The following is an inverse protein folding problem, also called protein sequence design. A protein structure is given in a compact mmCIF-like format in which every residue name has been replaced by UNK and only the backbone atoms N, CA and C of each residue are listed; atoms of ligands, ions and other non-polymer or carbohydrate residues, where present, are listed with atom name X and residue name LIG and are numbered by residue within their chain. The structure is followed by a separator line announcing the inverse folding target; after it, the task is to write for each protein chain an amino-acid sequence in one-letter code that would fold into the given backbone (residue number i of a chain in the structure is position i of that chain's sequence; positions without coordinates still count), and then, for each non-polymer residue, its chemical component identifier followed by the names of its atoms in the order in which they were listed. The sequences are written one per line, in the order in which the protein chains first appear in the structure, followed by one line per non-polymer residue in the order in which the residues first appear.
data_IF_810369886391
#
_entry.id   IF_810369886391
#
_cell.length_a   1.000
_cell.length_b   1.000
_cell.length_c   1.000
_cell.angle_alpha   90.00
_cell.angle_beta   90.00
_cell.angle_gamma   90.00
#
_symmetry.space_group_name_H-M   'P 1'
#
loop_
_entity.id
_entity.type
_entity.pdbx_description
1 polymer ?
#
# COMPACT_ATOMS: atom_id res chain seq x y z
N UNK A 1 -35.93 -0.07 53.80
CA UNK A 1 -34.22 0.47 54.97
C UNK A 1 -33.35 -0.47 54.03
N UNK A 2 -32.44 -0.65 53.01
CA UNK A 2 -32.28 0.67 51.90
C UNK A 2 -32.72 0.26 50.67
N UNK A 3 -32.73 0.58 49.77
CA UNK A 3 -32.77 0.73 48.40
C UNK A 3 -31.58 1.43 47.55
N UNK A 4 -30.99 0.50 46.88
CA UNK A 4 -29.53 0.86 45.81
C UNK A 4 -30.17 0.34 44.32
N UNK A 5 -30.28 1.21 43.58
CA UNK A 5 -30.43 0.86 42.03
C UNK A 5 -29.84 1.19 41.87
N UNK A 6 -28.54 0.29 40.54
CA UNK A 6 -27.96 1.12 39.54
C UNK A 6 -27.99 -0.01 38.57
N UNK A 7 -29.09 0.48 37.59
CA UNK A 7 -28.85 0.78 35.73
C UNK A 7 -27.67 -0.09 35.52
N UNK A 8 -27.63 -1.13 34.36
CA UNK A 8 -28.34 -0.82 33.24
C UNK A 8 -27.58 -0.30 32.49
N UNK A 9 -26.40 -1.76 32.00
CA UNK A 9 -25.75 -1.05 30.88
C UNK A 9 -26.47 -2.77 29.94
N UNK A 10 -26.79 -2.48 28.99
CA UNK A 10 -27.21 -3.33 27.66
C UNK A 10 -25.86 -3.53 26.99
N UNK A 11 -25.09 -4.65 27.21
CA UNK A 11 -23.77 -4.82 26.33
C UNK A 11 -24.29 -4.76 24.94
N UNK A 12 -24.39 -3.42 24.30
CA UNK A 12 -24.73 -2.87 22.63
C UNK A 12 -22.77 -3.79 21.95
N UNK A 13 -23.96 -4.75 21.42
CA UNK A 13 -23.16 -5.44 20.23
C UNK A 13 -22.96 -4.65 19.04
N UNK A 14 -21.88 -3.32 19.02
CA UNK A 14 -21.70 -2.40 18.24
C UNK A 14 -21.64 -3.91 16.94
N UNK A 15 -22.81 -3.80 16.43
CA UNK A 15 -22.71 -4.35 14.71
C UNK A 15 -22.10 -3.57 13.89
N UNK A 16 -21.24 -3.46 14.11
CA UNK A 16 -19.70 -3.25 12.67
C UNK A 16 -20.96 -3.05 11.35
N UNK A 17 -21.29 -2.25 11.16
CA UNK A 17 -21.58 -2.10 9.61
C UNK A 17 -20.87 -2.68 8.31
N UNK A 18 -21.04 -3.84 7.69
CA UNK A 18 -19.89 -4.57 7.40
C UNK A 18 -20.55 -3.43 5.81
N UNK A 19 -19.62 -2.73 5.88
CA UNK A 19 -19.16 -2.26 4.40
C UNK A 19 -18.65 -3.31 3.22
N UNK A 20 -18.81 -3.67 2.13
CA UNK A 20 -18.53 -3.72 1.03
C UNK A 20 -17.53 -3.23 0.94
N UNK A 21 -15.73 -4.06 0.79
CA UNK A 21 -14.77 -2.94 0.46
C UNK A 21 -14.33 -2.84 -0.89
N UNK A 22 -14.04 -1.68 -1.24
CA UNK A 22 -14.27 -1.17 -2.54
C UNK A 22 -13.75 -1.72 -3.63
N UNK A 23 -14.47 -1.66 -4.96
CA UNK A 23 -13.88 -2.68 -6.13
C UNK A 23 -12.53 -2.01 -6.50
N UNK A 24 -11.97 -2.64 -7.51
CA UNK A 24 -10.73 -2.23 -7.96
C UNK A 24 -11.14 -0.98 -9.03
N UNK A 25 -11.91 -0.62 -9.31
CA UNK A 25 -12.57 0.41 -10.15
C UNK A 25 -12.88 1.33 -9.31
N UNK A 26 -13.65 1.32 -8.26
CA UNK A 26 -13.85 2.46 -7.08
C UNK A 26 -12.46 2.93 -6.72
N UNK A 27 -11.30 1.75 -6.23
CA UNK A 27 -10.54 2.06 -5.53
C UNK A 27 -9.29 3.05 -7.19
N UNK A 28 -9.48 2.31 -8.26
CA UNK A 28 -9.01 3.97 -8.93
C UNK A 28 -9.28 5.05 -9.38
N UNK A 29 -10.95 5.05 -9.13
CA UNK A 29 -11.51 6.62 -8.73
C UNK A 29 -11.05 7.24 -7.98
N UNK A 30 -11.50 6.59 -6.68
CA UNK A 30 -11.18 7.45 -5.54
C UNK A 30 -9.48 8.00 -5.51
N UNK A 31 -8.93 7.30 -6.36
CA UNK A 31 -7.12 8.08 -6.64
C UNK A 31 -6.89 8.91 -7.34
N UNK A 32 -8.07 8.82 -8.77
CA UNK A 32 -7.64 9.98 -9.49
C UNK A 32 -8.38 11.06 -9.14
N UNK A 33 -10.03 10.78 -8.37
CA UNK A 33 -10.24 12.43 -8.00
C UNK A 33 -9.73 12.77 -7.06
N UNK A 34 -8.90 12.14 -6.45
CA UNK A 34 -7.87 12.57 -5.13
C UNK A 34 -6.41 13.40 -5.88
N UNK A 35 -6.66 12.81 -7.31
CA UNK A 35 -4.98 13.89 -7.44
C UNK A 35 -4.96 14.02 -8.75
N UNK A 36 -6.48 14.60 -9.39
CA UNK A 36 -6.78 14.59 -10.78
C UNK A 36 -5.39 16.22 -11.00
N UNK A 37 -5.54 16.78 -10.20
CA UNK A 37 -5.15 18.44 -10.26
C UNK A 37 -3.54 18.59 -9.73
N UNK A 38 -3.31 16.98 -8.42
CA UNK A 38 -2.10 17.22 -7.81
C UNK A 38 -0.81 16.50 -8.03
N UNK A 39 0.44 17.24 -8.09
CA UNK A 39 1.29 16.10 -8.21
C UNK A 39 1.71 15.15 -7.48
N UNK A 40 2.28 13.74 -7.88
CA UNK A 40 2.25 12.78 -7.48
C UNK A 40 3.32 11.97 -7.10
N UNK A 41 4.41 12.58 -6.18
CA UNK A 41 5.68 12.41 -5.87
C UNK A 41 6.11 10.97 -6.28
N UNK A 42 7.69 10.80 -7.19
CA UNK A 42 8.27 9.77 -7.11
C UNK A 42 8.10 8.94 -5.94
N UNK A 43 8.24 7.46 -5.85
CA UNK A 43 8.39 6.44 -5.03
C UNK A 43 10.19 5.86 -4.89
N UNK A 44 10.06 5.65 -3.69
CA UNK A 44 11.38 4.64 -3.49
C UNK A 44 11.51 3.39 -2.46
N UNK A 45 12.42 2.46 -2.66
CA UNK A 45 12.50 1.41 -2.15
C UNK A 45 13.49 1.31 -1.21
N UNK A 46 14.16 1.28 -0.05
CA UNK A 46 15.63 1.06 0.60
C UNK A 46 15.44 0.18 2.29
N UNK A 47 16.18 -0.31 2.07
CA UNK A 47 16.31 -1.97 3.30
C UNK A 47 17.14 -0.74 4.49
N UNK A 48 16.51 -0.36 5.53
CA UNK A 48 17.01 0.38 6.95
C UNK A 48 17.03 -0.40 7.59
N UNK A 49 17.80 -0.03 8.66
CA UNK A 49 18.07 -0.61 9.89
C UNK A 49 16.92 0.35 11.28
N UNK A 50 15.82 0.06 11.65
CA UNK A 50 14.63 0.47 12.47
C UNK A 50 14.68 -0.10 14.02
N UNK A 51 14.83 1.21 14.98
CA UNK A 51 14.33 0.65 16.17
C UNK A 51 13.26 1.96 16.79
N UNK A 52 12.31 1.39 17.23
CA UNK A 52 11.50 2.10 18.10
C UNK A 52 10.09 1.44 17.74
N UNK A 53 8.77 2.27 18.50
CA UNK A 53 7.42 1.68 18.24
C UNK A 53 7.12 1.43 16.61
N UNK A 54 6.37 0.91 15.94
CA UNK A 54 5.28 0.86 14.79
C UNK A 54 4.33 0.52 14.66
N UNK A 55 3.30 0.96 14.27
CA UNK A 55 1.82 0.75 14.32
C UNK A 55 1.49 0.55 12.63
N UNK A 56 0.19 0.03 12.27
CA UNK A 56 -0.29 -0.11 11.09
C UNK A 56 -0.56 0.91 10.06
N UNK A 57 -0.54 1.22 9.39
CA UNK A 57 -0.82 2.11 8.17
C UNK A 57 -2.33 2.03 8.24
N UNK A 58 -2.91 2.78 8.60
CA UNK A 58 -4.38 2.99 8.19
C UNK A 58 -4.82 2.77 7.14
N UNK A 59 -5.78 2.07 6.70
CA UNK A 59 -6.12 1.84 4.98
C UNK A 59 -5.18 0.95 3.99
N UNK A 60 -4.14 0.54 4.27
CA UNK A 60 -3.64 -0.39 3.95
C UNK A 60 -3.78 -1.79 3.46
N UNK A 61 -3.92 -1.88 2.22
CA UNK A 61 -4.75 -2.87 1.58
C UNK A 61 -4.31 -4.06 1.35
N UNK A 62 -4.53 -5.46 1.19
CA UNK A 62 -4.44 -6.57 1.30
C UNK A 62 -2.99 -6.78 -0.33
N UNK A 63 -1.70 -7.90 -0.06
CA UNK A 63 -0.89 -8.14 -0.51
C UNK A 63 -1.05 -8.14 -2.26
N UNK A 64 -1.01 -7.16 -3.16
CA UNK A 64 -0.47 -7.43 -4.34
C UNK A 64 0.36 -7.87 -4.98
N UNK A 65 0.23 -8.03 -6.44
CA UNK A 65 1.51 -8.62 -7.28
C UNK A 65 2.47 -7.90 -7.28
N UNK A 66 3.88 -7.39 -7.97
CA UNK A 66 5.01 -6.89 -8.26
C UNK A 66 5.30 -7.30 -9.21
N UNK A 67 5.39 -7.34 -10.35
CA UNK A 67 6.38 -8.32 -11.56
C UNK A 67 5.71 -9.67 -11.40
N UNK A 68 4.78 -10.04 -10.76
CA UNK A 68 4.65 -11.74 -10.83
C UNK A 68 4.87 -11.73 -8.97
N UNK A 69 5.65 -10.72 -8.43
CA UNK A 69 6.43 -11.05 -6.92
C UNK A 69 4.96 -10.27 -5.81
N UNK A 70 4.50 -10.77 -4.90
CA UNK A 70 3.67 -9.96 -3.48
C UNK A 70 4.80 -9.04 -3.12
N UNK A 71 4.34 -8.65 -1.78
CA UNK A 71 4.96 -7.66 -1.00
C UNK A 71 5.94 -8.65 -0.37
N UNK A 72 5.62 -9.43 0.25
CA UNK A 72 6.20 -11.05 0.78
C UNK A 72 7.56 -11.17 -0.09
N UNK A 73 7.45 -11.10 -1.62
CA UNK A 73 8.31 -11.58 -2.57
C UNK A 73 9.19 -9.81 -2.43
N UNK A 74 8.71 -9.09 -2.59
CA UNK A 74 9.86 -7.55 -2.92
C UNK A 74 10.53 -7.40 -1.65
N UNK A 75 10.23 -7.76 -0.78
CA UNK A 75 10.26 -7.73 0.79
C UNK A 75 11.81 -8.67 0.03
N UNK A 76 11.37 -9.84 0.39
CA UNK A 76 12.92 -10.68 0.13
C UNK A 76 13.33 -10.77 -0.37
N UNK A 77 13.49 -9.93 -2.37
CA UNK A 77 14.30 -9.49 -3.30
C UNK A 77 15.06 -8.46 -3.15
N UNK A 78 14.72 -7.67 -2.50
CA UNK A 78 15.09 -6.37 -1.51
C UNK A 78 16.04 -6.65 -0.90
N UNK A 79 15.51 -8.00 0.27
CA UNK A 79 16.54 -8.28 1.35
C UNK A 79 17.55 -8.92 0.90
N UNK A 80 17.60 -10.06 -0.20
CA UNK A 80 18.62 -10.32 -1.02
C UNK A 80 19.31 -9.32 -1.83
N UNK A 81 18.81 -8.48 -2.30
CA UNK A 81 20.11 -7.40 -2.87
C UNK A 81 20.93 -6.80 -2.29
N UNK A 82 20.45 -6.32 -1.09
CA UNK A 82 21.01 -5.90 0.26
C UNK A 82 22.26 -6.50 0.64
N UNK A 83 23.44 -5.64 1.11
CA UNK A 83 24.83 -6.06 1.03
C UNK A 83 25.13 -6.03 2.72
N UNK A 84 23.76 -5.57 3.08
CA UNK A 84 24.38 -5.16 4.74
C UNK A 84 23.13 -5.45 5.52
N UNK A 85 22.15 -5.33 6.40
CA UNK A 85 21.05 -5.69 6.83
C UNK A 85 20.17 -6.56 5.94
N UNK A 86 20.17 -7.30 6.69
CA UNK A 86 19.16 -8.72 6.02
C UNK A 86 17.79 -8.67 7.00
N UNK A 87 16.68 -9.17 6.17
CA UNK A 87 15.31 -8.99 6.39
C UNK A 87 15.17 -11.26 6.66
N UNK A 88 15.09 -11.41 8.19
CA UNK A 88 14.65 -12.78 8.38
C UNK A 88 12.98 -12.84 7.88
N UNK A 89 12.79 -14.35 7.39
CA UNK A 89 11.46 -14.74 7.52
C UNK A 89 10.84 -14.56 8.22
N UNK A 90 10.48 -14.46 9.61
CA UNK A 90 10.33 -14.76 10.94
C UNK A 90 9.31 -13.46 11.12
N UNK A 91 8.20 -13.38 12.03
CA UNK A 91 7.61 -11.88 13.14
C UNK A 91 8.25 -11.51 13.04
N UNK A 92 8.42 -9.91 13.21
CA UNK A 92 9.56 -9.41 13.53
C UNK A 92 8.64 -8.48 15.35
N UNK A 93 7.53 -8.85 15.62
CA UNK A 93 6.70 -8.17 16.89
C UNK A 93 6.89 -8.84 17.99
N UNK A 94 7.26 -8.35 18.61
CA UNK A 94 7.54 -9.35 20.10
C UNK A 94 6.91 -9.29 20.78
N UNK A 95 5.37 -7.98 20.26
CA UNK A 95 4.40 -7.03 21.38
C UNK A 95 3.64 -6.87 20.43
N UNK A 96 2.13 -6.97 20.82
CA UNK A 96 1.60 -7.59 21.65
C UNK A 96 2.19 -9.22 21.36
N UNK A 97 1.68 -10.13 22.10
CA UNK A 97 1.85 -11.12 22.34
C UNK A 97 0.58 -11.69 22.27
N UNK A 98 0.23 -13.33 21.12
CA UNK A 98 -0.67 -13.36 21.15
C UNK A 98 -1.72 -14.23 21.72
N UNK A 99 -2.66 -14.52 22.39
CA UNK A 99 -2.93 -14.88 23.07
C UNK A 99 -3.09 -16.55 22.78
N UNK A 100 -2.25 -17.52 22.98
CA UNK A 100 -2.16 -18.79 22.65
C UNK A 100 -1.94 -19.42 21.23
N UNK A 101 -1.56 -20.10 20.07
CA UNK A 101 -1.33 -20.57 19.41
C UNK A 101 -0.93 -20.20 18.01
N UNK A 102 -0.88 -18.81 18.12
CA UNK A 102 -0.61 -18.22 16.74
C UNK A 102 0.97 -18.36 16.88
N UNK A 103 1.45 -18.98 15.26
CA UNK A 103 2.86 -19.54 14.92
C UNK A 103 3.72 -18.03 14.57
N UNK A 104 4.59 -17.52 15.33
CA UNK A 104 5.95 -16.93 14.53
C UNK A 104 6.32 -17.11 13.19
N UNK A 105 6.40 -18.14 13.22
CA UNK A 105 7.49 -19.13 11.85
C UNK A 105 6.97 -18.43 10.48
N UNK A 106 5.87 -18.07 10.36
CA UNK A 106 5.91 -17.80 9.08
C UNK A 106 5.47 -16.52 8.95
N UNK A 107 5.83 -15.23 8.46
CA UNK A 107 5.12 -14.10 8.19
C UNK A 107 4.63 -13.76 6.84
N UNK A 108 3.56 -13.70 7.21
CA UNK A 108 2.47 -12.69 5.99
C UNK A 108 2.61 -11.68 5.92
N UNK A 109 3.64 -10.97 4.94
CA UNK A 109 3.28 -9.61 4.61
C UNK A 109 2.22 -9.05 4.29
N UNK A 110 2.02 -7.57 4.54
CA UNK A 110 0.51 -6.86 4.71
C UNK A 110 -0.11 -5.48 5.10
N UNK A 111 0.95 -5.64 6.53
CA UNK A 111 0.57 -4.34 6.96
C UNK A 111 2.19 -3.54 6.51
N UNK A 112 1.72 -2.23 5.70
CA UNK A 112 2.75 -0.82 5.64
C UNK A 112 2.46 -0.69 7.41
N UNK A 113 3.65 -0.21 7.48
CA UNK A 113 3.67 0.07 9.09
C UNK A 113 4.09 1.90 8.76
N UNK A 114 4.40 2.35 9.98
CA UNK A 114 4.26 3.74 9.99
C UNK A 114 4.92 4.09 11.79
N UNK A 115 5.70 4.63 12.26
CA UNK A 115 6.14 4.88 13.81
C UNK A 115 5.33 6.40 13.98
N UNK A 116 4.29 6.67 13.34
CA UNK A 116 3.01 7.44 13.75
C UNK A 116 1.92 6.76 14.25
N UNK A 117 1.69 6.74 15.84
CA UNK A 117 0.60 6.18 16.24
C UNK A 117 -0.57 6.71 16.00
N UNK A 118 -0.89 7.26 15.03
CA UNK A 118 -2.53 7.58 14.58
C UNK A 118 -2.40 6.10 12.79
N UNK A 119 -1.83 5.77 12.54
CA UNK A 119 -1.51 4.67 11.21
C UNK A 119 -1.44 5.62 10.28
N UNK A 120 -1.38 7.20 10.40
CA UNK A 120 -1.48 8.28 8.97
C UNK A 120 -0.08 8.24 8.93
N UNK A 121 0.54 8.10 7.25
CA UNK A 121 1.13 8.80 6.72
C UNK A 121 1.39 10.02 5.97
N UNK A 122 2.22 10.50 6.34
CA UNK A 122 1.61 12.37 5.56
C UNK A 122 1.79 11.85 4.24
N UNK A 123 1.36 12.89 3.51
CA UNK A 123 1.58 13.12 1.86
C UNK A 123 2.83 12.94 1.40
N UNK A 124 3.40 12.03 1.16
CA UNK A 124 5.25 11.95 -0.22
C UNK A 124 5.74 11.50 1.28
N UNK A 125 5.45 11.23 2.81
CA UNK A 125 6.00 10.25 3.56
C UNK A 125 6.91 8.65 3.52
N UNK A 126 7.29 8.39 4.45
CA UNK A 126 7.68 6.71 4.41
C UNK A 126 6.72 6.02 5.07
N UNK A 127 6.73 5.03 4.67
CA UNK A 127 6.18 3.76 5.54
C UNK A 127 7.36 2.33 5.43
N UNK A 128 6.49 1.68 6.18
CA UNK A 128 7.78 0.58 5.73
C UNK A 128 7.01 -1.03 5.88
N UNK A 129 7.95 -2.05 5.02
CA UNK A 129 7.20 -3.30 5.32
C UNK A 129 8.10 -3.62 5.90
N UNK A 130 7.02 -4.35 7.20
CA UNK A 130 7.93 -5.34 8.18
C UNK A 130 7.42 -6.88 8.22
N UNK A 131 7.96 -7.85 8.50
CA UNK A 131 7.76 -8.92 8.55
C UNK A 131 7.10 -9.41 10.27
N UNK A 132 5.70 -9.68 9.37
CA UNK A 132 4.51 -9.93 10.58
C UNK A 132 3.97 -11.09 10.40
N UNK A 133 3.47 -12.06 11.49
CA UNK A 133 2.61 -12.82 11.30
C UNK A 133 1.38 -12.63 11.25
N UNK A 134 0.11 -13.17 10.15
CA UNK A 134 -0.72 -12.90 10.04
C UNK A 134 -1.94 -12.21 11.09
N UNK A 135 -1.70 -12.79 12.52
CA UNK A 135 -1.93 -12.52 13.76
C UNK A 135 -1.71 -10.83 13.87
N UNK A 136 -0.59 -10.42 13.93
CA UNK A 136 -0.13 -8.96 14.07
C UNK A 136 -0.47 -8.32 13.03
N UNK A 137 -0.07 -8.84 11.97
CA UNK A 137 -1.13 -8.06 10.51
C UNK A 137 -2.45 -8.34 10.33
N UNK A 138 -3.15 -7.74 11.39
CA UNK A 138 -4.48 -7.88 11.52
C UNK A 138 -5.29 -6.69 11.56
N UNK A 139 -6.64 -5.71 11.27
CA UNK A 139 -6.79 -4.78 11.50
C UNK A 139 -7.94 -4.60 12.98
N UNK A 140 -7.54 -5.92 13.56
CA UNK A 140 -7.84 -5.54 15.09
C UNK A 140 -6.63 -4.99 15.72
N UNK A 141 -5.63 -4.57 15.41
CA UNK A 141 -4.57 -4.31 15.69
C UNK A 141 -3.69 -2.97 14.76
N UNK A 142 -4.85 -2.16 14.25
CA UNK A 142 -4.72 -0.92 14.13
C UNK A 142 -4.29 0.17 15.26
N UNK A 143 -3.38 0.84 15.13
CA UNK A 143 -3.79 1.93 16.04
C UNK A 143 -2.81 1.25 17.43
N UNK A 144 -2.18 -0.22 17.58
CA UNK A 144 -1.44 -0.77 18.27
C UNK A 144 -0.02 -0.55 18.17
N UNK A 145 0.44 -0.19 19.14
CA UNK A 145 2.43 -0.43 19.07
C UNK A 145 2.76 -1.59 18.98
N UNK A 146 3.49 -1.77 17.94
CA UNK A 146 4.27 -3.72 17.95
C UNK A 146 5.61 -3.13 18.69
N UNK A 147 6.44 -3.44 19.36
CA UNK A 147 7.58 -3.67 20.23
C UNK A 147 7.92 -4.73 19.11
N UNK A 148 9.28 -4.95 18.53
CA UNK A 148 10.57 -5.19 17.84
C UNK A 148 12.01 -4.63 18.28
N UNK A 149 12.81 -5.91 18.49
CA UNK A 149 14.26 -5.35 18.42
C UNK A 149 14.82 -4.62 17.03
N UNK A 150 15.78 -3.73 17.22
CA UNK A 150 16.58 -3.37 15.85
C UNK A 150 16.57 -4.00 14.69
N UNK A 151 15.63 -3.73 13.93
CA UNK A 151 15.34 -5.05 12.86
C UNK A 151 15.16 -4.15 11.48
N UNK A 152 15.93 -4.99 10.35
CA UNK A 152 16.13 -4.61 9.33
C UNK A 152 14.29 -4.63 8.44
N UNK A 153 14.15 -3.28 7.95
CA UNK A 153 13.00 -3.41 7.32
C UNK A 153 13.13 -2.44 5.66
N UNK A 154 11.75 -2.81 4.98
CA UNK A 154 11.64 -1.84 3.86
C UNK A 154 11.07 -0.84 3.81
N UNK A 155 11.62 0.25 3.90
CA UNK A 155 11.30 1.62 3.91
C UNK A 155 11.11 1.67 2.73
N UNK A 156 9.69 2.30 2.28
CA UNK A 156 9.00 2.93 0.99
C UNK A 156 8.83 4.30 1.25
N UNK A 157 9.41 5.04 0.19
CA UNK A 157 9.37 6.75 0.42
C UNK A 157 7.57 7.39 -0.37
N UNK A 158 7.50 8.57 -0.94
CA UNK A 158 6.45 8.71 -1.91
C UNK A 158 5.49 8.30 -1.54
N UNK A 159 4.98 7.45 -0.64
CA UNK A 159 3.84 7.15 0.08
C UNK A 159 2.59 7.88 0.49
N UNK A 160 1.43 7.72 -0.82
CA UNK A 160 0.25 8.24 -0.27
C UNK A 160 -0.98 7.83 0.43
N UNK A 161 -1.69 8.37 1.38
CA UNK A 161 -2.44 7.23 2.52
C UNK A 161 -3.60 7.21 1.06
N UNK A 162 -4.24 5.75 1.19
CA UNK A 162 -5.20 5.26 0.28
C UNK A 162 -5.00 4.96 -0.98
N UNK A 163 -3.68 4.89 -1.37
CA UNK A 163 -3.35 4.68 -2.79
C UNK A 163 -3.51 3.42 -2.65
N UNK A 164 -3.91 2.77 -4.10
CA UNK A 164 -3.55 1.90 -5.25
C UNK A 164 -1.83 1.38 -5.06
N UNK A 165 -1.93 -0.09 -4.25
CA UNK A 165 -0.70 -0.25 -4.56
C UNK A 165 0.19 -0.20 -6.44
N UNK A 166 -0.59 -0.23 -7.31
CA UNK A 166 0.05 -0.35 -8.51
C UNK A 166 0.30 1.19 -9.11
N UNK A 167 -0.28 2.51 -7.93
CA UNK A 167 0.27 3.26 -8.74
C UNK A 167 1.63 3.58 -7.95
N UNK A 168 1.43 3.37 -6.67
CA UNK A 168 2.80 2.86 -5.98
C UNK A 168 4.34 2.38 -6.58
N UNK A 169 3.80 1.23 -7.28
CA UNK A 169 4.53 0.80 -8.14
C UNK A 169 5.25 1.45 -9.64
N UNK A 170 4.57 1.95 -10.61
CA UNK A 170 4.71 2.63 -11.77
C UNK A 170 5.64 4.13 -11.48
N UNK A 171 5.55 4.36 -10.27
CA UNK A 171 6.37 5.24 -9.42
C UNK A 171 7.96 4.87 -8.72
N UNK A 172 7.90 4.04 -8.61
CA UNK A 172 9.23 3.15 -8.06
C UNK A 172 9.87 2.78 -9.28
N UNK A 173 11.28 3.62 -9.07
CA UNK A 173 12.21 3.54 -9.86
C UNK A 173 12.21 3.54 -11.65
N UNK A 174 11.09 4.55 -11.68
CA UNK A 174 10.84 4.03 -13.27
C UNK A 174 11.43 5.82 -14.12
N UNK A 175 12.75 5.10 -15.18
CA UNK A 175 13.17 6.35 -16.26
C UNK A 175 12.08 6.41 -17.08
N UNK A 176 11.16 5.56 -17.12
CA UNK A 176 9.48 5.51 -17.75
C UNK A 176 9.19 6.72 -17.97
N UNK A 177 8.34 7.30 -19.26
CA UNK A 177 8.25 8.46 -19.34
C UNK A 177 6.63 8.53 -18.46
N UNK A 178 5.69 7.47 -18.68
CA UNK A 178 4.52 6.97 -18.36
C UNK A 178 4.22 5.81 -17.91
N UNK A 179 2.48 5.65 -17.53
CA UNK A 179 2.13 4.35 -16.97
C UNK A 179 0.80 4.31 -17.02
N UNK A 180 0.40 3.38 -17.29
CA UNK A 180 -1.37 3.06 -16.36
C UNK A 180 -1.13 2.53 -15.36
N UNK A 181 -2.26 2.45 -14.75
CA UNK A 181 -2.98 1.65 -13.56
C UNK A 181 -4.33 1.43 -14.52
N UNK A 182 -4.81 0.21 -14.09
CA UNK A 182 -6.18 -0.14 -14.34
C UNK A 182 -6.14 -1.31 -13.77
N UNK A 183 -7.95 -1.73 -13.98
CA UNK A 183 -8.65 -2.49 -13.04
C UNK A 183 -8.53 -4.13 -14.38
N UNK A 184 -8.09 -4.74 -13.47
CA UNK A 184 -7.58 -6.22 -14.61
C UNK A 184 -8.78 -7.42 -13.95
N UNK A 185 -8.18 -8.38 -14.39
CA UNK A 185 -9.01 -9.72 -14.08
C UNK A 185 -8.29 -10.24 -13.04
N UNK A 186 -7.24 -10.12 -12.44
CA UNK A 186 -6.48 -10.21 -10.86
C UNK A 186 -6.43 -9.49 -10.13
N UNK A 187 -7.20 -7.97 -10.59
CA UNK A 187 -7.09 -6.95 -9.95
C UNK A 187 -6.77 -6.05 -10.39
N UNK A 188 -5.59 -5.22 -9.44
CA UNK A 188 -5.17 -3.44 -9.79
C UNK A 188 -3.71 -4.26 -10.82
N UNK A 189 -3.66 -3.49 -11.91
CA UNK A 189 -2.40 -3.98 -12.66
C UNK A 189 -1.86 -2.65 -13.30
N UNK A 190 -0.75 -2.66 -13.98
CA UNK A 190 -0.02 -1.62 -14.53
C UNK A 190 0.82 -2.11 -15.46
N UNK A 191 1.23 -1.60 -16.00
CA UNK A 191 2.09 -1.10 -16.92
C UNK A 191 2.82 0.09 -17.56
N UNK A 192 4.11 0.09 -17.60
CA UNK A 192 5.47 1.18 -18.12
C UNK A 192 5.13 1.30 -20.09
N UNK A 193 4.96 2.74 -19.83
CA UNK A 193 4.79 3.67 -20.88
C UNK A 193 5.72 4.30 -21.49
N UNK A 194 6.69 4.12 -23.29
CA UNK A 194 8.29 4.19 -22.77
C UNK A 194 8.43 5.54 -23.84
N UNK A 195 6.88 5.99 -24.48
CA UNK A 195 7.05 7.19 -25.14
C UNK A 195 6.56 8.50 -24.40
N UNK A 196 7.08 9.73 -23.62
CA UNK A 196 5.84 10.89 -23.08
C UNK A 196 4.88 11.42 -24.15
N UNK A 197 5.68 11.58 -25.54
CA UNK A 197 4.59 12.45 -26.26
C UNK A 197 3.77 11.63 -26.54
N UNK A 198 2.90 10.87 -26.52
CA UNK A 198 1.78 9.85 -27.03
C UNK A 198 1.24 9.31 -26.20
N UNK A 199 1.58 9.55 -24.35
CA UNK A 199 1.16 8.93 -23.60
C UNK A 199 -0.71 8.48 -23.35
N UNK A 200 -1.50 9.44 -24.37
CA UNK A 200 -2.60 9.19 -24.00
C UNK A 200 -3.17 8.14 -25.51
N UNK A 201 -2.33 8.53 -26.63
CA UNK A 201 -2.49 7.62 -27.72
C UNK A 201 -1.89 6.77 -27.73
N UNK A 202 -0.71 6.36 -26.91
CA UNK A 202 0.12 4.54 -26.71
C UNK A 202 -1.42 4.11 -25.89
N UNK A 203 -1.71 4.70 -24.79
CA UNK A 203 -2.59 3.95 -24.06
C UNK A 203 -3.96 4.06 -25.07
N UNK A 204 -4.14 4.59 -25.93
CA UNK A 204 -4.96 4.16 -27.16
C UNK A 204 -4.54 3.18 -27.89
N UNK A 205 -3.60 3.11 -28.04
CA UNK A 205 -2.60 1.63 -28.88
C UNK A 205 -2.43 0.63 -27.83
N UNK A 206 -2.38 0.60 -27.16
CA UNK A 206 -2.57 0.18 -25.99
C UNK A 206 -3.88 -1.12 -25.65
N UNK A 207 -4.76 0.00 -25.40
CA UNK A 207 -6.09 -0.70 -25.94
C UNK A 207 -6.46 -1.47 -27.29
N UNK A 208 -5.80 -1.23 -28.42
CA UNK A 208 -6.02 -1.84 -29.64
C UNK A 208 -4.76 -3.17 -29.66
N UNK A 209 -3.99 -3.42 -28.83
CA UNK A 209 -3.27 -4.52 -28.98
C UNK A 209 -2.82 -4.99 -27.79
N UNK A 210 -4.06 -4.90 -26.55
CA UNK A 210 -4.46 -6.04 -26.17
C UNK A 210 -5.25 -6.78 -26.47
N UNK A 211 -5.20 -7.98 -26.49
CA UNK A 211 -6.34 -8.49 -26.71
C UNK A 211 -7.43 -8.14 -25.77
N UNK A 212 -8.25 -7.43 -25.96
CA UNK A 212 -10.31 -6.98 -25.16
C UNK A 212 -10.01 -5.37 -25.09
N UNK A 213 -9.18 -4.57 -25.81
CA UNK A 213 -9.07 -3.16 -25.56
C UNK A 213 -8.66 -2.42 -24.48
N UNK A 214 -8.96 -1.54 -24.36
CA UNK A 214 -8.34 -0.54 -22.75
C UNK A 214 -9.43 -1.26 -21.65
N UNK A 215 -8.80 -1.19 -20.43
CA UNK A 215 -9.76 -2.10 -19.18
C UNK A 215 -10.95 -0.42 -18.90
N UNK A 216 -11.97 -1.12 -18.56
CA UNK A 216 -13.08 0.15 -18.57
C UNK A 216 -12.87 1.01 -17.47
N UNK A 217 -11.88 0.66 -16.19
CA UNK A 217 -10.99 1.28 -15.49
C UNK A 217 -9.99 1.81 -15.11
N UNK A 218 -9.18 3.11 -15.62
CA UNK A 218 -7.88 3.29 -15.82
C UNK A 218 -7.29 4.92 -15.36
N UNK A 219 -6.09 4.93 -14.83
CA UNK A 219 -5.22 5.76 -14.60
C UNK A 219 -4.10 6.12 -15.23
N UNK A 220 -3.44 7.46 -16.42
CA UNK A 220 -2.63 7.00 -16.53
C UNK A 220 -1.51 8.01 -16.16
N UNK A 221 -0.69 7.61 -15.74
CA UNK A 221 0.42 8.85 -14.66
C UNK A 221 1.11 9.19 -16.05
N UNK A 222 2.13 10.07 -16.35
CA UNK A 222 3.07 10.83 -16.81
C UNK A 222 3.43 10.98 -15.59
N UNK A 223 5.27 10.81 -15.77
CA UNK A 223 6.03 11.21 -15.40
C UNK A 223 6.63 12.94 -15.88
N UNK A 224 6.95 13.74 -14.59
CA UNK A 224 7.41 14.70 -14.94
C UNK A 224 8.77 15.26 -14.04
N UNK A 225 9.74 16.18 -14.59
CA UNK A 225 11.00 16.42 -13.95
C UNK A 225 10.23 18.27 -13.65
N UNK A 226 10.80 18.68 -12.81
CA UNK A 226 10.52 19.80 -12.61
C UNK A 226 10.98 20.40 -11.25
N UNK A 227 12.47 21.56 -11.30
CA UNK A 227 13.13 21.80 -10.11
C UNK A 227 14.04 21.03 -9.79
N UNK A 228 14.45 19.90 -10.30
CA UNK A 228 15.17 18.71 -9.82
C UNK A 228 14.29 17.37 -9.10
N UNK A 229 13.11 17.97 -8.92
CA UNK A 229 12.49 16.36 -8.60
C UNK A 229 11.30 15.69 -9.50
N UNK A 230 11.77 15.01 -9.23
CA UNK A 230 10.48 13.46 -9.91
C UNK A 230 8.96 13.77 -9.36
N UNK A 231 8.42 13.92 -10.57
CA UNK A 231 6.80 13.58 -9.91
C UNK A 231 6.02 13.03 -10.75
N UNK A 232 4.82 12.76 -10.38
CA UNK A 232 3.65 11.99 -11.38
C UNK A 232 2.22 12.85 -11.75
N UNK A 233 1.89 12.76 -12.73
CA UNK A 233 0.34 14.01 -13.07
C UNK A 233 -0.33 12.91 -14.00
N UNK A 234 -1.28 12.89 -13.10
CA UNK A 234 -2.79 12.48 -13.99
C UNK A 234 -3.17 13.10 -15.16
N UNK A 235 -2.94 12.62 -16.43
CA UNK A 235 -2.82 12.78 -17.84
C UNK A 235 -3.98 12.51 -18.71
N UNK A 236 -4.79 11.22 -18.25
CA UNK A 236 -5.78 10.80 -18.66
C UNK A 236 -6.70 10.00 -17.31
N UNK A 237 -7.81 9.68 -17.05
CA UNK A 237 -8.45 8.73 -16.68
C UNK A 237 -9.78 7.62 -17.04
N UNK A 238 -9.74 6.91 -16.82
CA UNK A 238 -11.82 6.72 -17.47
C UNK A 238 -11.83 5.66 -15.98
N UNK A 239 -12.90 6.18 -14.81
CA UNK A 239 -13.21 5.46 -14.06
C UNK A 239 -14.43 5.85 -13.40
N UNK A 240 -15.25 4.61 -12.93
CA UNK A 240 -17.18 4.79 -12.24
C UNK A 240 -16.95 6.37 -11.46
N UNK A 241 -18.36 7.20 -12.27
CA UNK A 241 -18.28 8.29 -11.52
C UNK A 241 -18.75 7.99 -9.93
#
# INVERSE_FOLDING_TARGET
MTDGDKTGEAGFEAEAAAGELPTDAERLARFAARFESLPITSTAAAIVSYSGAIYNVDDSTGDPLIDGLKWKQLLITMSAKSTGCKIVQACYADTPVATKGSSHNEFSVGGHMTPNSSGVVAKGGSCYLMPLCSWHNSKARDGQAFGHANTCMLQLSGYMQSEPFASFMVRMDGAAPAAIVYAGEEGLEQRVLEHPGHAAVEALELAAAAEGGLPESFVILQRVEEDGETFYRIVDSRTPA
#
